data_IF_822649587757
#
_entry.id   IF_822649587757
#
_cell.length_a   1.000
_cell.length_b   1.000
_cell.length_c   1.000
_cell.angle_alpha   90.00
_cell.angle_beta   90.00
_cell.angle_gamma   90.00
#
_symmetry.space_group_name_H-M   'P 1'
#
loop_
_entity.id
_entity.type
_entity.pdbx_description
1 polymer ?
#
# COMPACT_ATOMS: atom_id res chain seq x y z
N UNK A 1 -24.29 58.64 2.34
CA UNK A 1 -23.81 58.56 3.32
C UNK A 1 -22.53 58.38 3.85
N UNK A 2 -21.05 58.99 4.09
CA UNK A 2 -19.83 58.58 4.67
C UNK A 2 -20.22 58.41 5.98
N UNK A 3 -19.59 57.15 6.62
CA UNK A 3 -19.27 56.76 7.90
C UNK A 3 -18.17 55.80 8.01
N UNK A 4 -16.59 56.87 8.44
CA UNK A 4 -15.38 56.24 8.57
C UNK A 4 -15.15 55.80 9.96
N UNK A 5 -14.43 54.51 9.90
CA UNK A 5 -13.55 54.46 10.98
C UNK A 5 -13.98 53.98 12.27
N UNK A 6 -13.87 52.92 12.76
CA UNK A 6 -12.02 52.44 13.59
C UNK A 6 -12.34 50.83 13.91
N UNK A 7 -10.20 51.00 14.16
CA UNK A 7 -9.80 49.59 14.40
C UNK A 7 -9.88 49.15 15.91
N UNK A 8 -9.27 47.78 16.03
CA UNK A 8 -8.98 47.45 17.29
C UNK A 8 -7.95 46.52 17.14
N UNK A 9 -6.76 46.92 17.49
CA UNK A 9 -5.53 45.47 17.24
C UNK A 9 -5.53 45.44 18.81
N UNK A 10 -5.09 43.60 18.68
CA UNK A 10 -4.18 43.22 19.74
C UNK A 10 -3.29 41.72 19.39
N UNK A 11 -2.61 42.13 19.75
CA UNK A 11 -1.38 41.33 19.50
C UNK A 11 -1.15 40.45 21.07
N UNK A 12 -0.86 39.12 20.55
CA UNK A 12 -0.34 38.66 22.04
C UNK A 12 0.84 37.76 21.69
N UNK A 13 1.75 37.85 21.78
CA UNK A 13 3.10 37.62 21.96
C UNK A 13 3.73 35.78 21.71
N UNK A 14 4.71 35.94 21.14
CA UNK A 14 6.01 34.73 21.18
C UNK A 14 6.15 33.80 22.32
N UNK A 15 6.43 33.14 22.20
CA UNK A 15 7.15 32.33 23.57
C UNK A 15 8.56 30.96 22.58
N UNK A 16 9.64 31.48 23.16
CA UNK A 16 10.66 30.43 21.54
C UNK A 16 10.87 29.21 22.63
N UNK A 17 11.11 28.17 22.62
CA UNK A 17 11.73 26.99 23.13
C UNK A 17 13.42 26.41 22.10
N UNK A 18 14.62 27.35 22.19
CA UNK A 18 15.60 26.62 21.61
C UNK A 18 16.02 25.66 22.76
N UNK A 19 17.22 24.55 22.02
CA UNK A 19 17.68 23.85 22.70
C UNK A 19 18.77 22.81 22.10
N UNK A 20 19.83 23.09 21.40
CA UNK A 20 20.55 22.66 21.29
C UNK A 20 21.49 21.29 22.09
N UNK A 21 22.12 20.17 21.77
CA UNK A 21 23.28 19.68 21.92
C UNK A 21 23.66 18.55 21.56
N UNK A 22 24.99 18.16 20.51
CA UNK A 22 25.78 17.28 20.13
C UNK A 22 26.17 16.44 21.68
N UNK A 23 26.37 14.89 20.88
CA UNK A 23 28.03 14.49 21.24
C UNK A 23 27.80 13.16 21.28
N UNK A 24 29.28 12.22 20.93
CA UNK A 24 30.02 11.51 21.30
C UNK A 24 29.60 9.81 21.31
N UNK A 25 30.02 8.71 20.16
CA UNK A 25 31.54 8.38 20.21
C UNK A 25 31.59 6.90 21.39
N UNK A 26 31.72 6.22 20.86
CA UNK A 26 32.80 4.81 21.37
C UNK A 26 32.16 3.71 20.70
N UNK A 27 32.83 2.76 19.35
CA UNK A 27 34.35 2.18 19.48
C UNK A 27 34.20 0.77 20.44
N UNK A 28 34.97 -0.03 19.77
CA UNK A 28 35.98 -1.42 20.30
C UNK A 28 34.98 -2.74 20.53
N UNK A 29 34.68 -4.14 20.13
CA UNK A 29 36.12 -4.67 20.01
C UNK A 29 35.75 -6.29 19.17
N UNK A 30 35.90 -6.76 18.52
CA UNK A 30 36.31 -8.11 18.35
C UNK A 30 36.86 -8.87 19.52
N UNK A 31 37.08 -10.39 18.81
CA UNK A 31 36.97 -11.17 17.72
C UNK A 31 36.45 -12.81 18.83
N UNK A 32 36.05 -13.34 18.22
CA UNK A 32 36.81 -15.41 18.48
C UNK A 32 35.83 -16.05 17.67
N UNK A 33 35.77 -16.39 16.24
CA UNK A 33 36.73 -18.09 16.47
C UNK A 33 36.00 -19.42 16.14
N UNK A 34 35.87 -19.78 15.04
CA UNK A 34 36.13 -21.26 14.69
C UNK A 34 35.60 -22.03 15.09
N UNK A 35 34.54 -23.13 14.93
CA UNK A 35 35.06 -24.61 14.72
C UNK A 35 33.51 -25.40 15.04
N UNK A 36 33.08 -25.83 13.80
CA UNK A 36 32.83 -27.11 13.69
C UNK A 36 32.38 -27.46 12.30
N UNK A 37 33.23 -27.92 11.29
CA UNK A 37 33.49 -29.00 10.05
C UNK A 37 32.43 -30.35 10.59
N UNK A 38 31.65 -30.68 9.36
CA UNK A 38 31.52 -31.63 9.41
C UNK A 38 30.35 -32.17 8.91
N UNK A 39 29.25 -32.86 7.90
CA UNK A 39 29.84 -33.67 6.72
C UNK A 39 28.52 -33.93 6.02
N UNK A 40 29.12 -34.33 4.64
CA UNK A 40 27.85 -34.55 3.89
C UNK A 40 27.46 -35.68 4.46
N UNK A 41 25.75 -35.90 4.36
CA UNK A 41 24.99 -36.76 3.72
C UNK A 41 23.70 -36.76 3.39
N UNK A 42 23.59 -36.80 1.86
CA UNK A 42 22.17 -37.14 1.08
C UNK A 42 21.04 -37.67 1.78
N UNK A 43 20.24 -37.04 2.30
CA UNK A 43 18.84 -37.48 2.35
C UNK A 43 17.64 -36.56 1.97
N UNK A 44 16.91 -36.73 0.80
CA UNK A 44 15.72 -35.85 0.51
C UNK A 44 14.81 -35.38 1.41
N UNK A 45 15.13 -34.26 2.17
CA UNK A 45 13.96 -34.05 3.20
C UNK A 45 12.70 -33.65 1.98
N UNK A 46 11.93 -34.45 1.98
CA UNK A 46 10.57 -34.47 1.80
C UNK A 46 10.16 -33.24 2.60
N UNK A 47 10.03 -32.06 2.18
CA UNK A 47 9.02 -31.46 2.28
C UNK A 47 7.57 -31.41 2.31
N UNK A 48 7.49 -32.29 2.96
CA UNK A 48 5.56 -32.48 3.08
C UNK A 48 5.20 -30.83 3.19
N UNK A 49 5.04 -30.85 2.01
CA UNK A 49 3.62 -29.67 1.44
C UNK A 49 3.04 -29.95 2.01
N UNK A 50 2.36 -29.54 3.06
CA UNK A 50 1.07 -29.11 3.52
C UNK A 50 0.38 -28.69 2.46
N UNK A 51 -0.35 -29.55 2.10
CA UNK A 51 -1.23 -29.00 1.22
C UNK A 51 -3.05 -28.18 1.78
N UNK A 52 -2.25 -26.91 2.17
CA UNK A 52 -2.90 -26.32 2.86
C UNK A 52 -4.21 -26.11 1.86
N UNK A 53 -4.91 -26.37 2.01
CA UNK A 53 -6.58 -26.71 1.28
C UNK A 53 -7.42 -25.44 2.23
N UNK A 54 -6.57 -24.11 1.90
CA UNK A 54 -7.53 -22.73 2.53
C UNK A 54 -8.03 -22.24 1.20
N UNK A 55 -8.61 -22.98 0.24
CA UNK A 55 -9.26 -22.31 -0.71
C UNK A 55 -9.35 -21.14 -0.54
N UNK A 56 -8.33 -20.22 -1.25
CA UNK A 56 -9.34 -18.75 -1.20
C UNK A 56 -9.96 -18.44 -1.35
N UNK A 57 -10.64 -17.42 -0.43
CA UNK A 57 -11.90 -17.06 -0.68
C UNK A 57 -12.69 -16.53 -2.30
N UNK A 58 -13.56 -16.70 -2.40
CA UNK A 58 -14.71 -16.07 -4.08
C UNK A 58 -14.88 -14.65 -3.48
N UNK A 59 -14.37 -14.38 -4.63
CA UNK A 59 -15.05 -12.54 -5.00
C UNK A 59 -16.55 -12.75 -5.06
N UNK A 60 -16.56 -11.55 -4.08
CA UNK A 60 -18.18 -11.03 -3.73
C UNK A 60 -18.33 -9.77 -4.50
N UNK A 61 -18.41 -9.66 -5.67
CA UNK A 61 -18.32 -8.34 -6.64
C UNK A 61 -19.59 -7.60 -6.17
N UNK A 62 -20.76 -7.86 -5.48
CA UNK A 62 -22.06 -7.05 -5.02
C UNK A 62 -21.81 -6.32 -3.18
N UNK A 63 -20.41 -6.56 -3.00
CA UNK A 63 -19.85 -6.30 -1.21
C UNK A 63 -20.13 -4.81 -1.36
N UNK A 64 -20.84 -4.71 -0.35
CA UNK A 64 -21.15 -3.12 0.08
C UNK A 64 -19.93 -2.42 0.30
N UNK A 65 -19.32 -2.78 0.69
CA UNK A 65 -17.41 -2.15 0.70
C UNK A 65 -17.02 -1.86 -0.65
N UNK A 66 -17.26 -2.64 -1.53
CA UNK A 66 -16.47 -1.88 -2.87
C UNK A 66 -17.36 -0.90 -3.64
N UNK A 67 -18.59 -1.28 -3.60
CA UNK A 67 -19.87 -0.31 -3.85
C UNK A 67 -19.88 1.45 -3.13
N UNK A 68 -19.30 1.24 -1.91
CA UNK A 68 -18.90 2.33 -0.92
C UNK A 68 -17.64 3.23 -1.74
N UNK A 69 -16.46 2.04 -2.11
CA UNK A 69 -15.14 2.78 -2.10
C UNK A 69 -15.09 2.89 -3.79
N UNK A 70 -16.00 2.22 -4.04
CA UNK A 70 -16.21 2.84 -5.68
C UNK A 70 -16.31 4.65 -6.12
N UNK A 71 -17.67 4.37 -5.09
CA UNK A 71 -18.29 5.99 -5.13
C UNK A 71 -18.18 6.80 -4.31
N UNK A 72 -16.94 6.70 -3.22
CA UNK A 72 -16.23 7.55 -3.03
C UNK A 72 -15.23 8.77 -3.88
N UNK A 73 -14.09 7.46 -4.58
CA UNK A 73 -13.21 7.41 -5.71
C UNK A 73 -14.36 8.66 -7.05
N UNK A 74 -15.24 8.10 -7.50
CA UNK A 74 -16.01 9.38 -7.97
C UNK A 74 -16.32 10.32 -7.28
N UNK A 75 -17.08 10.74 -6.18
CA UNK A 75 -17.18 11.56 -6.09
C UNK A 75 -16.11 12.59 -5.75
N UNK A 76 -14.22 11.93 -5.56
CA UNK A 76 -13.61 12.85 -5.90
C UNK A 76 -12.57 13.20 -6.53
N UNK A 77 -13.27 12.38 -7.96
CA UNK A 77 -12.97 13.04 -9.38
C UNK A 77 -13.44 13.90 -9.56
N UNK A 78 -12.98 14.93 -10.08
CA UNK A 78 -13.76 16.37 -10.84
C UNK A 78 -14.31 15.75 -12.36
N UNK A 79 -13.37 15.05 -12.95
CA UNK A 79 -14.23 14.26 -14.44
C UNK A 79 -14.70 12.80 -14.03
N UNK A 80 -15.68 12.58 -15.06
CA UNK A 80 -15.81 11.14 -15.15
C UNK A 80 -15.17 10.22 -16.00
N UNK A 81 -15.18 9.07 -15.82
CA UNK A 81 -13.77 8.51 -16.27
C UNK A 81 -14.56 8.57 -18.05
N UNK A 82 -13.27 8.33 -18.78
CA UNK A 82 -13.57 8.05 -20.02
C UNK A 82 -14.10 7.23 -20.90
N UNK A 83 -13.40 5.72 -20.50
CA UNK A 83 -14.24 4.48 -20.92
C UNK A 83 -15.33 4.33 -20.14
N UNK A 84 -15.51 3.36 -21.50
CA UNK A 84 -17.44 2.97 -21.37
C UNK A 84 -17.67 2.29 -19.48
N UNK A 85 -17.97 2.64 -18.65
CA UNK A 85 -18.72 2.40 -17.55
C UNK A 85 -18.23 1.50 -17.08
N UNK A 86 -17.05 1.58 -16.40
CA UNK A 86 -16.29 0.58 -15.79
C UNK A 86 -16.51 -0.09 -14.75
N UNK A 87 -16.44 -1.52 -14.58
CA UNK A 87 -17.55 -1.69 -12.67
C UNK A 87 -16.43 -1.09 -11.42
N UNK A 88 -17.61 -1.22 -10.10
CA UNK A 88 -16.69 -0.78 -9.55
C UNK A 88 -14.97 -1.42 -8.98
N UNK A 89 -15.05 -2.71 -9.41
CA UNK A 89 -13.54 -3.22 -8.91
C UNK A 89 -13.07 -2.20 -9.34
N UNK A 90 -12.65 -2.43 -10.86
CA UNK A 90 -12.27 -1.56 -11.78
C UNK A 90 -11.88 0.00 -11.90
N UNK A 91 -12.99 0.58 -11.11
CA UNK A 91 -12.99 1.42 -10.88
C UNK A 91 -12.14 2.06 -9.55
N UNK A 92 -12.06 0.77 -8.13
CA UNK A 92 -11.23 0.69 -7.14
C UNK A 92 -9.83 0.58 -7.15
N UNK A 93 -9.38 -0.12 -8.37
CA UNK A 93 -8.18 -1.15 -8.99
C UNK A 93 -7.52 -0.18 -9.45
N UNK A 94 -7.99 0.78 -10.42
CA UNK A 94 -7.18 1.64 -11.40
C UNK A 94 -6.99 2.68 -10.59
N UNK A 95 -8.07 3.26 -9.45
CA UNK A 95 -7.20 4.43 -8.49
C UNK A 95 -6.06 3.69 -7.73
N UNK A 96 -6.15 2.55 -7.47
CA UNK A 96 -5.06 2.33 -6.91
C UNK A 96 -3.44 2.57 -7.32
N UNK A 97 -3.65 1.74 -8.42
CA UNK A 97 -2.28 2.03 -9.54
C UNK A 97 -1.46 2.97 -10.11
N UNK A 98 -2.98 4.08 -10.33
CA UNK A 98 -3.05 5.33 -10.81
C UNK A 98 -2.19 6.52 -9.07
N UNK A 99 -2.16 5.81 -8.22
CA UNK A 99 -1.80 6.70 -6.78
C UNK A 99 -0.19 6.15 -6.54
N UNK A 100 0.64 7.23 -6.96
CA UNK A 100 1.59 7.03 -6.39
C UNK A 100 2.34 6.84 -4.95
N UNK A 101 1.39 7.46 -4.00
CA UNK A 101 1.52 7.03 -3.10
C UNK A 101 1.68 5.25 -2.28
N UNK A 102 1.87 4.92 -3.26
CA UNK A 102 2.39 3.54 -2.61
C UNK A 102 3.40 2.65 -3.30
N UNK A 103 4.08 4.02 -4.09
CA UNK A 103 5.04 3.38 -4.92
C UNK A 103 4.97 2.83 -6.25
N UNK A 104 5.98 2.74 -7.12
CA UNK A 104 5.66 2.14 -8.58
C UNK A 104 4.70 1.23 -8.37
N UNK A 105 3.50 0.76 -9.71
CA UNK A 105 3.09 -0.17 -10.01
C UNK A 105 3.64 -1.06 -11.26
N UNK A 106 4.53 -0.41 -11.97
CA UNK A 106 4.45 -1.00 -12.87
C UNK A 106 6.00 -2.69 -13.12
N UNK A 107 5.35 -3.97 -13.17
CA UNK A 107 6.51 -4.47 -13.41
C UNK A 107 6.16 -6.00 -12.26
N UNK A 108 5.21 -5.71 -11.22
CA UNK A 108 4.79 -6.02 -9.92
C UNK A 108 3.22 -6.58 -10.53
N UNK A 109 2.94 -7.73 -9.14
CA UNK A 109 1.55 -7.82 -9.50
C UNK A 109 0.62 -6.60 -8.44
N UNK A 110 -0.61 -6.67 -8.54
CA UNK A 110 -1.07 -5.68 -7.64
C UNK A 110 -0.82 -5.72 -6.03
N UNK A 111 -1.36 -7.07 -6.08
CA UNK A 111 -1.00 -7.51 -4.73
C UNK A 111 0.44 -7.71 -4.05
N UNK A 112 1.37 -8.00 -4.57
CA UNK A 112 2.74 -7.83 -4.24
C UNK A 112 2.64 -5.69 -3.72
N UNK A 113 2.41 -4.97 -4.96
CA UNK A 113 2.17 -3.69 -4.45
C UNK A 113 1.77 -3.61 -3.31
N UNK A 114 0.55 -4.01 -3.28
CA UNK A 114 -0.43 -4.18 -2.01
C UNK A 114 0.48 -4.11 -0.48
N UNK A 115 0.86 -5.43 -0.65
CA UNK A 115 1.91 -5.99 0.44
C UNK A 115 3.03 -4.93 1.12
N UNK A 116 3.53 -4.74 -0.33
CA UNK A 116 4.97 -3.87 -0.29
C UNK A 116 4.46 -2.55 0.63
N UNK A 117 3.40 -1.93 0.28
CA UNK A 117 2.44 -0.91 0.62
C UNK A 117 2.35 -0.67 2.31
N UNK A 118 1.82 -2.20 2.88
CA UNK A 118 1.25 -2.37 3.82
C UNK A 118 2.55 -2.61 4.48
N UNK A 119 3.41 -3.54 4.02
CA UNK A 119 4.61 -3.18 5.02
C UNK A 119 5.48 -1.77 5.73
N UNK A 120 5.55 -1.08 4.73
CA UNK A 120 5.53 0.39 4.40
C UNK A 120 5.24 0.73 5.31
N UNK A 121 3.93 1.27 6.07
CA UNK A 121 2.91 1.27 6.72
C UNK A 121 2.27 2.71 5.95
N UNK A 122 1.90 2.62 4.48
CA UNK A 122 1.22 3.41 3.39
C UNK A 122 0.13 3.40 4.16
N UNK A 123 -0.45 2.29 4.13
CA UNK A 123 -2.24 2.65 4.63
C UNK A 123 -2.40 2.52 3.22
N UNK A 124 -2.70 1.67 2.55
CA UNK A 124 -3.43 1.35 1.16
C UNK A 124 -4.59 1.19 1.70
N UNK A 125 -5.73 1.04 0.60
CA UNK A 125 -7.12 0.89 1.08
C UNK A 125 -7.51 -0.82 1.33
N UNK A 126 -8.04 -1.32 2.31
CA UNK A 126 -8.51 -2.27 2.94
C UNK A 126 -9.21 -3.20 1.72
N UNK A 127 -10.12 -2.79 0.90
CA UNK A 127 -11.03 -3.54 0.10
C UNK A 127 -10.31 -3.75 -1.17
N UNK A 128 -8.86 -3.53 -1.34
CA UNK A 128 -7.84 -3.64 -2.64
C UNK A 128 -7.25 -5.31 -1.75
N UNK A 129 -6.79 -4.80 -0.85
CA UNK A 129 -6.29 -6.15 -0.25
C UNK A 129 -7.02 -7.36 -0.09
N UNK A 130 -8.51 -6.91 0.16
CA UNK A 130 -9.23 -8.09 0.14
C UNK A 130 -9.70 -8.84 -1.04
N UNK A 131 -10.04 -7.85 -2.16
CA UNK A 131 -10.24 -8.26 -3.72
C UNK A 131 -8.97 -8.98 -4.01
N UNK A 132 -7.79 -8.71 -3.51
CA UNK A 132 -6.74 -9.44 -4.40
C UNK A 132 -6.60 -10.61 -3.74
N UNK A 133 -6.60 -10.66 -3.07
CA UNK A 133 -7.03 -12.27 -1.89
C UNK A 133 -7.34 -13.17 -2.29
N UNK A 134 -8.63 -13.02 -3.11
CA UNK A 134 -9.21 -13.73 -3.68
C UNK A 134 -9.17 -15.14 -4.72
N UNK A 135 -9.74 -15.68 -4.89
CA UNK A 135 -9.10 -16.44 -5.91
C UNK A 135 -8.85 -16.04 -7.68
N UNK A 136 -9.98 -15.31 -7.58
CA UNK A 136 -10.43 -14.36 -8.65
C UNK A 136 -9.28 -13.25 -9.10
N UNK A 137 -8.87 -12.47 -7.95
CA UNK A 137 -7.85 -11.52 -7.44
C UNK A 137 -6.44 -12.11 -7.86
N UNK A 138 -6.40 -13.46 -8.00
CA UNK A 138 -5.19 -14.14 -8.20
C UNK A 138 -4.92 -14.61 -9.65
N UNK A 139 -5.92 -15.15 -9.66
CA UNK A 139 -6.22 -15.87 -11.34
C UNK A 139 -6.72 -14.66 -12.53
N UNK A 140 -7.38 -13.73 -12.37
CA UNK A 140 -7.63 -13.05 -13.35
C UNK A 140 -6.98 -12.12 -13.70
N UNK A 141 -6.15 -11.94 -14.92
CA UNK A 141 -5.49 -10.96 -15.40
C UNK A 141 -5.86 -9.34 -14.93
N UNK A 142 -7.25 -9.38 -15.47
CA UNK A 142 -7.69 -8.35 -15.24
C UNK A 142 -7.66 -7.47 -14.02
N UNK A 143 -7.61 -8.40 -12.77
CA UNK A 143 -7.51 -8.12 -11.37
C UNK A 143 -6.04 -7.90 -10.91
N UNK A 144 -5.04 -8.92 -11.30
CA UNK A 144 -4.29 -9.54 -10.39
C UNK A 144 -3.04 -8.17 -11.27
N UNK A 145 -3.03 -7.67 -12.43
CA UNK A 145 -1.66 -7.36 -13.11
C UNK A 145 -2.07 -5.90 -12.64
N UNK A 146 -1.36 -4.83 -13.06
CA UNK A 146 -1.32 -3.35 -13.15
C UNK A 146 -2.10 -3.19 -14.88
N UNK A 147 -2.40 -1.76 -14.36
CA UNK A 147 -3.12 -0.96 -15.95
C UNK A 147 -1.73 -0.84 -17.38
N UNK A 148 -0.55 -1.20 -17.00
CA UNK A 148 0.43 -1.00 -17.37
C UNK A 148 1.32 -2.64 -18.21
N UNK A 149 0.82 -3.19 -17.61
CA UNK A 149 1.27 -4.61 -18.25
C UNK A 149 0.44 -4.93 -19.36
N UNK A 150 2.05 -5.09 -20.15
CA UNK A 150 1.83 -5.44 -21.58
C UNK A 150 1.48 -4.44 -22.54
N UNK A 151 1.43 -3.11 -21.81
CA UNK A 151 1.85 -1.81 -23.11
C UNK A 151 3.04 -0.75 -22.88
N UNK A 152 3.68 -1.30 -22.06
CA UNK A 152 5.07 -0.63 -22.21
C UNK A 152 5.98 -1.16 -22.84
#
# INVERSE_FOLDING_TARGET
MPQTLSAAFKAQKHGPRGGVADAKKQAAASPALLKKQSTSTTAPVVLDIATHDSAAPTLNPHDPAIKQAARAIHQAKLAPMIHADPSDLQVILRDFDLSGRYGPCVGISRLERFERAEKMGLNPPAVVGQVLRTQEGMTDAELAKDLFFGRL
#
